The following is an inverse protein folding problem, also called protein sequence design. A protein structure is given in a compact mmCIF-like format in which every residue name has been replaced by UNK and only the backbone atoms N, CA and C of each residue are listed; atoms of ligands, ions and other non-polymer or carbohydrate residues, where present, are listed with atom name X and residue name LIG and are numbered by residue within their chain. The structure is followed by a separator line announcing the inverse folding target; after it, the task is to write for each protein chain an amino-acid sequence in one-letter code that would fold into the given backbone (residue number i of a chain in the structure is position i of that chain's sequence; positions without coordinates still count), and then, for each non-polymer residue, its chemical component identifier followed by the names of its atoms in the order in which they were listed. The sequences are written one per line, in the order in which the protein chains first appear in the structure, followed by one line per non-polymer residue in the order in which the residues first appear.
data_IF_352569132211
#
_entry.id   IF_352569132211
#
_cell.length_a   1.000
_cell.length_b   1.000
_cell.length_c   1.000
_cell.angle_alpha   90.00
_cell.angle_beta   90.00
_cell.angle_gamma   90.00
#
_symmetry.space_group_name_H-M   'P 1'
#
loop_
_entity.id
_entity.type
_entity.pdbx_description
1 polymer ?
#
# COMPACT_ATOMS: atom_id res chain seq x y z
N UNK A 1 -11.59 2.69 3.76
CA UNK A 1 -11.54 2.63 2.17
C UNK A 1 -12.96 3.10 2.46
N UNK A 2 -13.28 3.91 0.84
CA UNK A 2 -14.38 4.99 0.71
C UNK A 2 -14.84 4.17 -0.23
N UNK A 3 -16.69 4.10 0.24
CA UNK A 3 -17.61 3.67 -0.11
C UNK A 3 -17.92 4.76 -1.48
N UNK A 4 -17.87 3.91 -2.60
CA UNK A 4 -18.51 4.79 -4.07
C UNK A 4 -19.57 5.48 -3.73
N UNK A 5 -20.82 5.40 -2.89
CA UNK A 5 -21.82 6.17 -2.43
C UNK A 5 -21.67 7.44 -1.78
N UNK A 6 -20.50 7.06 -0.85
CA UNK A 6 -20.11 8.66 -0.35
C UNK A 6 -19.32 9.84 -1.02
N UNK A 7 -18.70 9.03 -1.88
CA UNK A 7 -18.03 9.88 -2.89
C UNK A 7 -18.54 11.30 -3.64
N UNK A 8 -19.80 10.30 -4.10
CA UNK A 8 -20.92 10.75 -5.36
C UNK A 8 -21.93 11.57 -4.51
N UNK A 9 -21.98 11.24 -3.32
CA UNK A 9 -23.59 12.17 -2.23
C UNK A 9 -22.58 13.13 -1.92
N UNK A 10 -21.26 13.16 -1.23
CA UNK A 10 -20.49 15.09 -1.13
C UNK A 10 -20.06 15.60 -2.40
N UNK A 11 -20.06 15.27 -3.39
CA UNK A 11 -19.51 15.74 -4.56
C UNK A 11 -21.05 16.70 -5.02
N UNK A 12 -22.16 16.07 -4.91
CA UNK A 12 -23.46 16.74 -5.17
C UNK A 12 -23.52 17.69 -4.12
N UNK A 13 -23.19 17.60 -2.87
CA UNK A 13 -23.02 18.62 -1.99
C UNK A 13 -22.19 19.46 -1.69
N UNK A 14 -20.98 19.43 -3.03
CA UNK A 14 -19.84 20.31 -2.38
C UNK A 14 -20.15 21.15 -3.97
N UNK A 15 -20.80 20.55 -4.71
CA UNK A 15 -21.70 21.55 -6.18
C UNK A 15 -22.21 22.27 -5.69
N UNK A 16 -23.35 22.06 -4.93
CA UNK A 16 -24.12 22.79 -4.47
C UNK A 16 -24.07 23.86 -3.46
N UNK A 17 -22.71 23.82 -2.56
CA UNK A 17 -22.33 24.54 -1.64
C UNK A 17 -21.84 25.83 -2.58
N UNK A 18 -21.18 25.41 -3.92
CA UNK A 18 -20.28 26.18 -4.43
C UNK A 18 -18.91 26.42 -3.79
N UNK A 19 -18.08 25.32 -3.51
CA UNK A 19 -16.72 25.20 -3.27
C UNK A 19 -15.58 25.15 -4.01
N UNK A 20 -14.74 25.96 -3.71
CA UNK A 20 -13.57 26.78 -4.51
C UNK A 20 -12.02 25.99 -4.50
N UNK A 21 -11.88 25.37 -3.23
CA UNK A 21 -11.04 24.19 -3.03
C UNK A 21 -11.63 22.88 -1.91
N UNK A 22 -10.36 21.73 -1.89
CA UNK A 22 -10.59 20.89 -1.30
C UNK A 22 -9.73 20.61 0.08
N UNK A 23 -9.89 20.73 1.14
CA UNK A 23 -9.19 20.08 2.29
C UNK A 23 -9.53 19.19 3.09
N UNK A 24 -8.74 17.95 2.89
CA UNK A 24 -8.99 16.36 3.45
C UNK A 24 -8.08 16.53 4.74
N UNK A 25 -8.59 16.31 5.46
CA UNK A 25 -7.11 15.96 6.94
C UNK A 25 -8.39 14.60 7.66
N UNK A 26 -7.15 13.72 7.40
CA UNK A 26 -7.62 12.03 7.62
C UNK A 26 -6.48 11.17 7.33
N UNK A 27 -7.14 9.73 7.42
CA UNK A 27 -6.03 8.56 6.95
C UNK A 27 -6.35 8.87 5.46
N UNK A 28 -6.02 7.89 4.51
CA UNK A 28 -6.32 7.22 3.10
C UNK A 28 -7.37 7.13 2.51
N UNK A 29 -8.36 7.07 3.49
CA UNK A 29 -10.13 7.00 3.15
C UNK A 29 -10.28 8.21 3.16
N UNK A 30 -10.31 8.72 4.10
CA UNK A 30 -10.57 10.71 4.21
C UNK A 30 -10.30 11.14 2.46
N UNK A 31 -8.91 10.75 2.38
CA UNK A 31 -8.10 11.52 1.26
C UNK A 31 -8.73 11.19 0.08
N UNK A 32 -8.36 9.78 0.00
CA UNK A 32 -9.50 9.13 -1.31
C UNK A 32 -11.13 9.44 -1.61
N UNK A 33 -11.35 9.57 -0.39
CA UNK A 33 -12.98 10.09 -0.71
C UNK A 33 -12.73 11.69 -1.33
N UNK A 34 -11.94 12.46 -0.43
CA UNK A 34 -11.64 13.78 -1.48
C UNK A 34 -11.11 14.32 -2.57
N UNK A 35 -10.24 13.06 -3.11
CA UNK A 35 -10.06 12.72 -4.93
C UNK A 35 -10.88 12.14 -5.55
N UNK A 36 -11.63 11.16 -5.37
CA UNK A 36 -12.78 10.90 -5.79
C UNK A 36 -14.23 12.03 -6.07
N UNK A 37 -14.05 13.03 -5.15
CA UNK A 37 -15.31 14.22 -5.24
C UNK A 37 -14.57 14.98 -6.09
N UNK A 38 -13.17 15.76 -6.05
CA UNK A 38 -12.77 16.08 -7.28
C UNK A 38 -12.58 15.50 -8.35
N UNK A 39 -12.48 14.44 -8.49
CA UNK A 39 -12.36 13.49 -9.86
C UNK A 39 -13.83 14.23 -10.82
N UNK A 40 -15.29 13.87 -9.74
CA UNK A 40 -16.55 13.71 -10.28
C UNK A 40 -16.69 15.38 -10.52
N UNK A 41 -16.10 16.66 -9.81
CA UNK A 41 -16.61 17.84 -9.91
C UNK A 41 -16.84 18.31 -11.26
N UNK A 42 -15.59 17.50 -12.41
CA UNK A 42 -15.63 18.80 -13.72
C UNK A 42 -15.99 17.11 -14.85
N UNK A 43 -15.68 15.93 -14.01
CA UNK A 43 -16.25 14.85 -14.95
C UNK A 43 -17.28 14.05 -14.96
N UNK A 44 -18.01 13.73 -15.55
CA UNK A 44 -19.49 12.95 -14.83
C UNK A 44 -19.59 11.64 -13.75
N UNK A 45 -20.70 11.04 -13.61
CA UNK A 45 -20.80 10.26 -12.45
C UNK A 45 -20.91 8.88 -13.43
N UNK A 46 -20.72 7.92 -12.79
CA UNK A 46 -20.35 7.42 -11.46
C UNK A 46 -18.88 7.54 -11.48
N UNK A 47 -18.03 7.46 -10.33
CA UNK A 47 -16.87 7.62 -10.36
C UNK A 47 -16.43 6.07 -10.64
N UNK A 48 -16.82 5.25 -10.56
CA UNK A 48 -16.40 3.83 -11.30
C UNK A 48 -16.76 3.56 -12.42
N UNK A 49 -17.04 4.86 -13.62
CA UNK A 49 -16.58 4.55 -14.57
C UNK A 49 -14.99 5.06 -15.36
N UNK A 50 -14.06 5.28 -14.06
CA UNK A 50 -12.82 5.84 -14.78
C UNK A 50 -11.91 5.06 -13.22
N UNK A 51 -12.38 3.67 -13.16
CA UNK A 51 -11.81 2.66 -12.74
C UNK A 51 -10.82 1.68 -13.34
N UNK A 52 -10.02 1.45 -13.03
CA UNK A 52 -9.25 -0.18 -14.07
C UNK A 52 -8.29 0.51 -15.15
N UNK A 53 -7.77 1.15 -14.44
CA UNK A 53 -6.42 1.72 -15.61
C UNK A 53 -6.59 3.42 -14.93
N UNK A 54 -5.09 3.29 -15.94
CA UNK A 54 -4.88 4.95 -16.30
C UNK A 54 -5.60 6.42 -16.84
N UNK A 55 -6.15 7.17 -16.32
CA UNK A 55 -7.16 7.84 -17.00
C UNK A 55 -6.50 9.26 -16.78
N UNK A 56 -5.92 9.68 -18.65
CA UNK A 56 -5.33 10.60 -18.91
C UNK A 56 -5.99 11.96 -19.48
N UNK A 57 -7.16 11.64 -19.49
CA UNK A 57 -8.39 12.29 -20.29
C UNK A 57 -9.36 13.37 -18.96
N UNK A 58 -8.95 12.82 -18.06
CA UNK A 58 -9.72 13.80 -16.64
C UNK A 58 -9.88 15.57 -16.85
N UNK A 59 -10.60 15.96 -16.85
CA UNK A 59 -10.95 17.05 -16.29
C UNK A 59 -10.43 17.77 -15.02
N UNK A 60 -9.36 18.46 -14.95
CA UNK A 60 -8.95 19.27 -13.50
C UNK A 60 -10.72 19.68 -12.83
N UNK A 61 -10.42 19.12 -11.40
CA UNK A 61 -11.38 19.84 -10.74
C UNK A 61 -10.81 21.10 -9.73
N UNK A 62 -10.94 21.03 -8.50
CA UNK A 62 -10.69 21.97 -7.70
C UNK A 62 -8.96 21.65 -6.47
N UNK A 63 -8.63 23.31 -6.37
CA UNK A 63 -6.98 22.87 -5.26
C UNK A 63 -7.67 21.80 -4.58
N UNK A 64 -6.50 21.14 -4.31
CA UNK A 64 -6.71 20.18 -2.98
C UNK A 64 -5.56 19.85 -1.92
N UNK A 65 -5.98 20.42 -1.03
CA UNK A 65 -4.89 20.24 0.58
C UNK A 65 -5.11 19.17 1.20
N UNK A 66 -4.12 18.55 1.26
CA UNK A 66 -4.35 17.08 1.76
C UNK A 66 -3.29 16.82 3.59
N UNK A 67 -3.88 16.40 4.66
CA UNK A 67 -3.41 16.31 5.49
C UNK A 67 -3.83 15.03 6.77
N UNK A 68 -2.63 14.26 6.06
CA UNK A 68 -2.91 13.08 6.52
C UNK A 68 -2.78 12.39 8.32
N UNK A 69 -3.39 11.95 8.67
CA UNK A 69 -3.16 11.65 10.47
C UNK A 69 -2.84 9.93 10.42
N UNK A 70 -2.69 9.40 9.36
CA UNK A 70 -1.88 8.10 9.29
C UNK A 70 -0.31 8.54 8.69
N UNK A 71 0.40 7.25 9.43
CA UNK A 71 1.32 6.95 8.87
C UNK A 71 1.58 5.76 8.08
N UNK A 72 1.02 5.73 6.67
CA UNK A 72 0.68 4.31 5.88
C UNK A 72 0.23 4.49 4.36
N UNK A 73 -0.70 5.15 3.79
CA UNK A 73 -1.10 4.98 2.65
C UNK A 73 -0.45 5.81 1.46
N UNK A 74 0.45 6.79 2.41
CA UNK A 74 1.15 8.26 1.45
C UNK A 74 -0.03 8.40 0.24
N UNK A 75 -1.46 8.58 0.52
CA UNK A 75 -2.25 9.05 -0.12
C UNK A 75 -2.41 10.48 -0.83
N UNK A 76 -1.94 11.28 0.41
CA UNK A 76 -1.32 12.76 0.51
C UNK A 76 -0.54 13.01 -1.03
N UNK A 77 0.03 12.38 -1.91
CA UNK A 77 0.75 12.34 -2.36
C UNK A 77 1.25 11.24 -3.14
N UNK A 78 -0.04 10.86 -3.98
CA UNK A 78 -0.50 9.69 -5.03
C UNK A 78 -1.34 10.03 -5.79
N UNK A 79 -1.24 9.74 -6.82
CA UNK A 79 -2.33 10.31 -8.36
C UNK A 79 -3.14 9.10 -7.84
N UNK A 80 -3.73 8.29 -6.95
CA UNK A 80 -4.30 6.92 -7.07
C UNK A 80 -5.38 7.67 -6.19
N UNK A 81 -6.83 7.01 -5.76
CA UNK A 81 -7.75 7.24 -5.10
C UNK A 81 -8.59 5.82 -5.43
N UNK A 82 -8.51 5.25 -4.39
CA UNK A 82 -8.89 3.71 -4.28
C UNK A 82 -10.34 3.90 -3.22
N UNK A 83 -11.30 3.07 -4.18
CA UNK A 83 -12.34 3.00 -3.98
C UNK A 83 -12.82 1.40 -3.91
N UNK A 84 -13.79 1.26 -3.06
CA UNK A 84 -14.74 0.15 -2.91
C UNK A 84 -16.04 0.32 -3.49
N UNK A 85 -15.97 -0.86 -4.68
CA UNK A 85 -17.13 -1.29 -5.01
C UNK A 85 -17.79 -2.17 -4.39
N UNK A 86 -18.70 -1.62 -3.34
CA UNK A 86 -19.20 -2.77 -2.72
C UNK A 86 -20.20 -3.80 -2.96
N UNK A 87 -21.19 -3.63 -4.14
CA UNK A 87 -22.00 -4.42 -4.90
C UNK A 87 -21.00 -5.50 -5.47
N UNK A 88 -19.85 -4.91 -6.25
CA UNK A 88 -18.86 -5.92 -6.63
C UNK A 88 -18.10 -6.53 -5.73
N UNK A 89 -17.98 -6.44 -4.45
CA UNK A 89 -17.36 -7.28 -3.38
C UNK A 89 -15.50 -7.12 -4.39
N UNK A 90 -15.65 -5.78 -4.53
CA UNK A 90 -14.01 -5.48 -4.90
C UNK A 90 -13.36 -4.29 -4.75
N UNK A 91 -12.06 -3.91 -4.84
CA UNK A 91 -11.66 -2.76 -4.23
C UNK A 91 -10.74 -2.62 -6.04
N UNK A 92 -11.05 -1.24 -6.12
CA UNK A 92 -10.63 -0.59 -7.40
C UNK A 92 -10.08 0.81 -7.16
N UNK A 93 -9.10 1.31 -8.36
CA UNK A 93 -8.47 2.36 -8.02
C UNK A 93 -8.58 3.26 -9.76
N UNK A 94 -8.62 4.85 -9.36
CA UNK A 94 -8.76 6.14 -10.05
C UNK A 94 -7.64 6.01 -10.17
N UNK A 95 -6.38 5.70 -11.07
CA UNK A 95 -5.39 6.02 -11.48
C UNK A 95 -5.44 7.79 -12.47
N UNK A 96 -4.81 9.17 -11.94
CA UNK A 96 -4.81 9.72 -12.71
C UNK A 96 -3.93 11.10 -12.28
N UNK A 97 -3.51 11.90 -12.85
CA UNK A 97 -2.65 13.24 -12.26
C UNK A 97 -3.93 14.29 -11.68
N UNK A 98 -5.32 13.99 -11.98
CA UNK A 98 -5.65 14.80 -11.17
C UNK A 98 -6.42 14.67 -9.52
N UNK A 99 -5.40 13.47 -9.44
CA UNK A 99 -5.80 12.73 -7.88
C UNK A 99 -4.51 13.24 -7.22
N UNK A 100 -3.67 13.72 -8.07
CA UNK A 100 -2.49 14.80 -7.31
C UNK A 100 -2.66 15.58 -6.22
N UNK A 101 -2.30 16.05 -5.13
CA UNK A 101 -3.40 17.22 -4.69
C UNK A 101 -2.02 18.51 -5.04
N UNK A 102 -2.48 19.44 -4.73
CA UNK A 102 -1.55 20.60 -5.12
C UNK A 102 -0.71 21.23 -3.93
N UNK A 103 -0.91 20.74 -2.73
CA UNK A 103 -0.35 20.41 -1.60
C UNK A 103 -0.33 19.44 -0.83
N UNK A 104 0.22 18.91 -0.03
CA UNK A 104 0.18 18.23 1.31
C UNK A 104 1.30 18.53 2.28
N UNK A 105 0.70 18.78 3.91
CA UNK A 105 1.09 19.48 4.84
C UNK A 105 1.22 17.79 5.74
N UNK A 106 2.52 17.37 6.09
CA UNK A 106 2.93 16.40 7.19
C UNK A 106 3.55 16.99 7.93
N UNK A 107 2.30 16.81 9.01
CA UNK A 107 2.16 17.32 10.78
C UNK A 107 2.20 15.91 11.41
N UNK A 108 3.78 15.32 11.87
CA UNK A 108 3.17 14.21 13.10
C UNK A 108 2.45 14.59 14.05
N UNK A 109 2.49 15.37 14.61
CA UNK A 109 1.41 15.96 16.05
C UNK A 109 0.37 15.18 15.84
N UNK A 110 -0.68 14.93 14.51
CA UNK A 110 -2.19 14.56 14.26
C UNK A 110 -1.82 13.19 13.86
N UNK A 111 -0.82 12.60 14.19
CA UNK A 111 -0.42 10.79 14.30
C UNK A 111 -0.30 10.25 16.04
N UNK A 112 -0.05 10.87 16.61
CA UNK A 112 -0.12 11.26 18.08
C UNK A 112 -1.03 10.22 18.70
N UNK A 113 -2.40 10.44 18.06
CA UNK A 113 -3.43 9.65 18.33
C UNK A 113 -3.73 8.34 17.77
N UNK A 114 -3.11 8.29 17.39
CA UNK A 114 -3.40 6.48 16.43
C UNK A 114 -2.81 5.44 18.06
N UNK A 115 -3.80 4.64 17.57
CA UNK A 115 -4.19 3.69 18.49
C UNK A 115 -2.39 2.34 18.05
N UNK A 116 -1.88 1.53 19.20
CA UNK A 116 -0.72 0.83 18.47
C UNK A 116 -0.55 0.21 17.33
N UNK A 117 -1.89 -0.61 17.13
CA UNK A 117 -2.87 -1.47 16.08
C UNK A 117 -2.63 -1.10 14.98
N UNK A 118 -2.76 0.42 14.83
CA UNK A 118 -3.04 0.99 13.74
C UNK A 118 -1.88 1.21 13.42
N UNK A 119 -1.44 1.81 14.33
CA UNK A 119 0.37 2.31 13.61
C UNK A 119 1.15 0.93 12.98
N UNK A 120 0.84 -0.22 13.70
CA UNK A 120 1.85 -1.13 13.41
C UNK A 120 0.97 -1.25 11.72
N UNK A 121 -0.54 -1.51 11.51
CA UNK A 121 -1.37 -1.68 10.21
C UNK A 121 -0.59 -0.99 9.19
N UNK A 122 -0.80 0.48 9.68
CA UNK A 122 -0.68 1.47 8.75
C UNK A 122 1.29 1.59 8.20
N UNK A 123 2.07 1.07 9.54
CA UNK A 123 3.64 1.16 8.90
C UNK A 123 4.09 -0.01 8.03
N UNK A 124 3.03 -1.03 8.01
CA UNK A 124 3.74 -1.96 7.79
C UNK A 124 2.86 -1.80 6.29
N UNK A 125 1.78 -1.28 6.31
CA UNK A 125 1.26 -0.77 4.54
C UNK A 125 2.85 0.16 3.81
N UNK A 126 2.95 0.81 4.78
CA UNK A 126 4.19 1.77 4.24
C UNK A 126 5.14 0.73 4.13
N UNK A 127 6.01 0.25 4.64
CA UNK A 127 6.61 -0.90 4.16
C UNK A 127 6.64 -1.78 2.84
N UNK A 128 5.41 -2.48 2.84
CA UNK A 128 4.80 -2.95 1.63
C UNK A 128 5.12 -2.06 0.25
N UNK A 129 4.28 -0.70 0.44
CA UNK A 129 4.49 -0.07 -0.67
C UNK A 129 5.86 0.18 -1.20
N UNK A 130 6.74 0.38 -0.40
CA UNK A 130 8.29 0.21 -0.09
C UNK A 130 9.33 -0.37 -0.92
N UNK A 131 8.91 -1.41 -0.15
CA UNK A 131 9.21 -3.28 -0.84
C UNK A 131 8.85 -3.40 -1.85
N UNK A 132 7.34 -3.07 -2.52
CA UNK A 132 7.20 -3.53 -3.83
C UNK A 132 7.44 -2.78 -4.76
N UNK A 133 7.66 -1.37 -4.39
CA UNK A 133 8.34 -0.23 -5.56
C UNK A 133 9.84 -0.52 -5.88
N UNK A 134 10.33 -0.92 -4.92
CA UNK A 134 11.57 -1.09 -5.37
C UNK A 134 11.98 -2.70 -6.17
N UNK A 135 10.95 -3.74 -6.24
CA UNK A 135 10.77 -4.73 -6.42
C UNK A 135 10.27 -5.15 -8.19
N UNK A 136 9.52 -3.84 -8.16
CA UNK A 136 8.01 -4.12 -8.81
C UNK A 136 9.05 -4.03 -10.72
N UNK A 137 8.14 -4.34 -11.49
CA UNK A 137 8.51 -4.13 -13.24
C UNK A 137 8.75 -2.51 -13.62
N UNK A 138 8.22 -1.36 -12.48
CA UNK A 138 8.66 -0.20 -13.16
C UNK A 138 9.15 0.27 -11.95
N UNK A 139 9.93 -0.05 -11.18
CA UNK A 139 10.61 0.37 -10.38
C UNK A 139 12.00 1.41 -11.53
N UNK A 140 12.29 2.25 -10.83
CA UNK A 140 13.42 3.66 -11.48
C UNK A 140 14.22 4.06 -10.15
N UNK A 141 15.33 4.69 -10.76
CA UNK A 141 16.33 4.97 -9.60
C UNK A 141 15.79 5.84 -8.85
N UNK A 142 14.48 6.70 -9.21
CA UNK A 142 14.12 8.14 -8.31
C UNK A 142 13.09 7.20 -7.03
N UNK A 143 12.27 6.67 -7.81
CA UNK A 143 11.68 5.67 -6.28
C UNK A 143 12.21 5.01 -5.86
N UNK A 144 13.33 3.94 -6.28
CA UNK A 144 14.50 3.49 -5.49
C UNK A 144 14.64 4.33 -4.36
N UNK A 145 15.62 5.30 -4.92
CA UNK A 145 15.82 6.44 -3.38
C UNK A 145 14.95 6.22 -2.56
N UNK A 146 13.52 6.92 -2.62
CA UNK A 146 12.91 7.29 -1.83
C UNK A 146 12.29 5.56 -1.23
N UNK A 147 12.20 4.40 -1.79
CA UNK A 147 11.68 3.50 -1.17
C UNK A 147 12.99 2.84 -0.28
N UNK A 148 14.17 2.82 -0.43
CA UNK A 148 15.26 2.33 -0.12
C UNK A 148 15.08 3.60 1.47
N UNK A 149 14.96 4.25 1.24
CA UNK A 149 14.80 5.49 3.04
C UNK A 149 13.93 5.01 3.48
N UNK A 150 12.65 4.87 2.97
CA UNK A 150 11.29 4.33 3.49
C UNK A 150 11.50 3.35 4.51
N UNK A 151 12.08 2.19 3.57
CA UNK A 151 12.75 0.96 4.15
C UNK A 151 13.20 1.09 5.46
N UNK A 152 14.59 1.76 5.30
CA UNK A 152 14.97 1.88 6.62
C UNK A 152 14.70 2.86 7.93
N UNK A 153 13.64 4.10 7.43
CA UNK A 153 12.95 4.69 8.21
C UNK A 153 11.89 3.81 9.11
N UNK A 154 11.70 3.08 8.30
CA UNK A 154 10.18 1.82 8.59
C UNK A 154 10.75 1.24 9.98
N UNK A 155 11.79 -0.26 9.25
CA UNK A 155 12.42 -0.72 10.17
C UNK A 155 13.23 -0.58 11.46
N UNK A 156 13.35 0.58 11.76
CA UNK A 156 13.94 1.35 13.03
C UNK A 156 12.64 2.18 13.61
N UNK A 157 12.01 3.17 13.02
CA UNK A 157 10.85 3.85 13.90
C UNK A 157 9.76 3.18 14.18
N UNK A 158 9.04 1.98 13.07
CA UNK A 158 8.29 1.30 13.55
C UNK A 158 7.66 0.99 14.70
N UNK A 159 8.86 -0.25 15.31
CA UNK A 159 8.82 -0.82 17.05
C UNK A 159 9.00 0.34 17.54
N UNK A 160 9.23 1.47 17.35
CA UNK A 160 9.55 2.66 18.81
C UNK A 160 8.03 3.48 18.96
N UNK A 161 7.98 3.47 17.44
CA UNK A 161 6.36 4.42 17.26
C UNK A 161 5.31 3.49 17.89
N UNK A 162 5.30 2.04 17.72
CA UNK A 162 4.13 1.47 18.15
C UNK A 162 4.42 0.71 19.85
N UNK A 163 5.84 0.94 20.11
CA UNK A 163 5.91 0.64 22.05
C UNK A 163 5.40 2.38 22.29
N UNK A 164 5.70 3.17 22.07
CA UNK A 164 5.17 4.62 22.24
C UNK A 164 5.22 5.06 21.45
N UNK A 165 3.54 5.48 21.56
CA UNK A 165 2.46 6.44 20.61
C UNK A 165 2.64 8.10 20.71
N UNK A 166 3.46 8.22 22.07
CA UNK A 166 3.57 9.91 21.75
C UNK A 166 4.99 10.21 22.03
N UNK A 167 5.79 9.53 21.14
CA UNK A 167 7.46 9.68 21.08
C UNK A 167 7.13 10.67 19.38
N UNK A 168 7.26 11.60 19.83
CA UNK A 168 7.15 12.30 18.20
C UNK A 168 8.48 12.40 17.39
N UNK A 169 9.41 11.65 17.90
CA UNK A 169 11.00 11.89 16.60
C UNK A 169 10.40 10.56 15.90
N UNK A 170 9.10 9.76 16.87
CA UNK A 170 9.19 8.09 16.07
C UNK A 170 8.21 8.52 14.72
N UNK A 171 6.98 8.99 15.19
CA UNK A 171 5.84 9.63 14.85
C UNK A 171 6.05 10.11 12.97
N UNK A 172 7.04 11.54 13.43
CA UNK A 172 7.88 12.25 12.54
C UNK A 172 8.63 11.35 11.14
N UNK A 173 9.62 10.40 11.96
CA UNK A 173 10.25 9.84 10.82
C UNK A 173 9.28 8.64 10.25
N UNK A 174 8.49 8.02 10.85
CA UNK A 174 7.36 7.05 10.34
C UNK A 174 5.92 8.11 9.61
N UNK A 175 5.61 8.94 9.67
CA UNK A 175 4.98 9.93 9.06
C UNK A 175 5.66 10.32 7.40
N UNK A 176 7.09 10.60 7.59
CA UNK A 176 8.00 10.68 6.48
C UNK A 176 8.12 9.43 5.51
N UNK A 177 8.70 9.06 6.94
CA UNK A 177 8.62 7.54 5.58
C UNK A 177 7.05 6.82 4.50
N UNK A 178 6.58 6.89 5.12
CA UNK A 178 4.84 6.52 4.83
C UNK A 178 4.80 7.49 3.16
N UNK A 179 5.20 8.80 3.52
CA UNK A 179 5.31 10.56 2.35
C UNK A 179 6.30 9.88 1.21
N UNK A 180 7.19 9.18 1.57
CA UNK A 180 8.14 8.38 0.77
C UNK A 180 8.00 7.05 0.03
N UNK A 181 7.53 6.03 0.76
CA UNK A 181 6.46 4.95 0.15
C UNK A 181 5.39 5.50 -0.74
N UNK A 182 4.95 6.14 -0.57
CA UNK A 182 3.90 6.73 -1.45
C UNK A 182 4.28 7.53 -2.51
N UNK A 183 5.43 8.35 -2.63
CA UNK A 183 6.15 8.88 -4.25
C UNK A 183 6.93 8.17 -4.53
N UNK A 184 7.27 7.03 -3.63
CA UNK A 184 8.35 5.99 -4.83
C UNK A 184 7.25 4.89 -5.56
N UNK A 185 6.08 4.51 -4.49
CA UNK A 185 4.96 3.55 -4.91
C UNK A 185 3.96 4.56 -6.16
N UNK A 186 4.11 5.56 -6.42
CA UNK A 186 3.00 6.44 -7.52
C UNK A 186 3.90 6.28 -9.12
N UNK A 187 5.41 6.55 -8.73
CA UNK A 187 6.09 6.37 -9.75
C UNK A 187 6.65 5.01 -10.39
N UNK A 188 6.61 4.17 -9.27
CA UNK A 188 6.82 2.52 -9.64
C UNK A 188 5.97 1.23 -9.36
N UNK A 189 4.58 1.95 -8.60
CA UNK A 189 3.29 1.15 -8.25
C UNK A 189 3.86 -0.05 -7.46
N UNK A 190 2.77 -0.64 -7.46
CA UNK A 190 2.99 -1.85 -6.04
C UNK A 190 2.54 -3.21 -7.10
N UNK A 191 2.84 -4.28 -6.57
CA UNK A 191 2.95 -5.48 -7.08
C UNK A 191 1.78 -6.60 -6.27
N UNK A 192 2.05 -7.98 -6.49
CA UNK A 192 1.89 -8.92 -5.91
C UNK A 192 1.43 -8.94 -4.42
N UNK A 193 1.83 -8.38 -3.99
CA UNK A 193 1.87 -8.90 -2.09
C UNK A 193 0.28 -7.59 -2.35
N UNK A 194 0.38 -6.21 -2.67
CA UNK A 194 -1.01 -5.53 -2.60
C UNK A 194 -2.11 -6.44 -3.37
N UNK A 195 -1.83 -7.08 -4.52
CA UNK A 195 -3.09 -7.80 -5.27
C UNK A 195 -3.49 -8.94 -4.15
N UNK A 196 -2.89 -9.76 -3.50
CA UNK A 196 -2.70 -10.07 -2.39
C UNK A 196 -3.71 -9.87 -1.74
N UNK A 197 -3.44 -8.44 -0.73
CA UNK A 197 -3.77 -7.81 -0.04
C UNK A 197 -5.13 -6.94 -0.04
N UNK A 198 -5.01 -6.67 -1.36
CA UNK A 198 -7.17 -6.54 -1.70
C UNK A 198 -7.83 -7.87 -1.96
N UNK A 199 -7.44 -8.72 -2.39
CA UNK A 199 -8.17 -9.87 -2.63
C UNK A 199 -8.51 -10.23 -1.00
N UNK A 200 -7.78 -10.57 0.19
CA UNK A 200 -7.71 -10.86 1.51
C UNK A 200 -8.78 -9.81 2.22
N UNK A 201 -8.28 -8.51 2.03
CA UNK A 201 -9.31 -7.43 2.59
C UNK A 201 -10.35 -7.14 1.83
N UNK A 202 -10.93 -6.96 0.76
CA UNK A 202 -12.15 -7.67 -0.01
C UNK A 202 -12.82 -8.48 0.93
N UNK A 203 -12.45 -10.33 0.90
CA UNK A 203 -13.22 -11.25 1.34
C UNK A 203 -13.45 -10.99 3.06
N UNK A 204 -12.46 -10.83 3.32
CA UNK A 204 -12.31 -11.24 5.13
C UNK A 204 -12.55 -9.65 5.69
N UNK A 205 -12.33 -8.51 5.13
CA UNK A 205 -12.56 -7.04 5.65
C UNK A 205 -11.38 -6.82 6.57
N UNK A 206 -10.08 -7.55 6.28
CA UNK A 206 -9.04 -6.90 7.25
C UNK A 206 -8.82 -5.51 6.60
N UNK A 207 -7.89 -4.97 7.49
CA UNK A 207 -7.27 -3.58 7.76
C UNK A 207 -6.35 -3.82 6.67
N UNK A 208 -5.95 -2.75 5.70
CA UNK A 208 -5.68 -3.08 4.43
C UNK A 208 -3.84 -3.90 4.62
N UNK A 209 -3.02 -2.70 5.71
CA UNK A 209 -1.81 -3.19 5.96
C UNK A 209 -1.31 -4.92 6.34
N UNK A 210 -2.25 -5.14 6.79
CA UNK A 210 -2.34 -6.62 7.84
C UNK A 210 -2.54 -7.64 6.42
N UNK A 211 -3.64 -7.11 5.77
CA UNK A 211 -3.96 -7.75 4.52
C UNK A 211 -2.62 -7.89 3.49
N UNK A 212 -1.93 -6.80 3.30
CA UNK A 212 -0.96 -6.39 2.38
C UNK A 212 0.60 -7.70 3.32
N UNK A 213 0.49 -7.54 4.33
CA UNK A 213 1.68 -8.55 4.96
C UNK A 213 2.07 -9.95 5.42
N UNK A 214 0.15 -10.67 4.83
CA UNK A 214 -0.08 -11.85 4.96
C UNK A 214 1.13 -12.90 4.01
N UNK A 215 1.20 -12.53 2.98
CA UNK A 215 2.08 -13.61 1.94
C UNK A 215 3.09 -12.60 1.52
N UNK A 216 3.68 -11.32 1.85
CA UNK A 216 4.27 -10.50 1.76
C UNK A 216 6.22 -11.01 1.64
N UNK A 217 6.58 -11.97 2.67
CA UNK A 217 7.89 -12.92 2.75
C UNK A 217 8.20 -13.31 1.66
N UNK A 218 6.46 -14.01 1.27
CA UNK A 218 6.81 -15.32 0.07
C UNK A 218 6.90 -14.56 -1.63
N UNK A 219 5.86 -13.82 -1.23
CA UNK A 219 6.64 -12.30 -3.15
C UNK A 219 7.93 -11.96 -3.06
N UNK A 220 8.37 -11.64 -1.77
CA UNK A 220 9.57 -11.10 -1.95
C UNK A 220 10.57 -12.35 -2.29
N UNK A 221 10.77 -13.21 -1.39
CA UNK A 221 11.38 -14.03 -1.56
C UNK A 221 11.47 -14.70 -2.90
N UNK A 222 9.89 -14.85 -3.46
CA UNK A 222 9.84 -15.34 -4.99
C UNK A 222 10.61 -14.15 -6.20
N UNK A 223 10.44 -12.99 -5.92
CA UNK A 223 10.67 -12.31 -6.69
C UNK A 223 12.29 -11.78 -6.71
N UNK A 224 12.64 -12.65 -5.83
CA UNK A 224 14.38 -12.93 -5.65
C UNK A 224 15.10 -13.52 -7.17
N UNK A 225 14.15 -14.62 -7.34
CA UNK A 225 14.67 -15.32 -9.22
C UNK A 225 15.19 -14.55 -10.22
N UNK A 226 14.20 -13.17 -10.44
CA UNK A 226 14.92 -12.40 -11.10
C UNK A 226 14.79 -11.16 -10.45
N UNK A 227 14.97 -10.54 -9.57
CA UNK A 227 15.32 -9.59 -9.15
C UNK A 227 16.56 -9.62 -7.69
N UNK A 228 17.27 -10.13 -7.31
CA UNK A 228 18.02 -10.88 -6.70
C UNK A 228 18.78 -9.47 -6.11
N UNK A 229 19.36 -8.91 -6.86
CA UNK A 229 19.91 -7.87 -6.44
C UNK A 229 19.00 -6.27 -5.88
N UNK A 230 17.80 -6.46 -6.37
CA UNK A 230 16.65 -5.74 -5.66
C UNK A 230 16.69 -6.24 -4.30
N UNK A 231 16.47 -7.34 -4.08
CA UNK A 231 16.04 -7.84 -2.76
C UNK A 231 17.62 -7.67 -1.90
N UNK A 232 18.68 -8.06 -2.46
CA UNK A 232 19.75 -7.27 -1.23
C UNK A 232 19.57 -6.22 -1.01
N UNK A 233 19.25 -5.10 -1.73
CA UNK A 233 18.87 -3.67 -1.26
C UNK A 233 17.88 -3.68 -0.36
N UNK A 234 16.73 -4.78 -0.34
CA UNK A 234 16.33 -4.83 0.94
C UNK A 234 16.69 -4.99 2.38
N UNK A 235 16.93 -6.00 1.92
CA UNK A 235 18.10 -6.31 3.18
C UNK A 235 19.36 -5.72 3.94
N UNK A 236 19.41 -5.61 3.22
CA UNK A 236 20.52 -3.78 3.41
C UNK A 236 19.93 -2.97 4.29
N UNK A 237 18.70 -2.49 3.55
CA UNK A 237 17.98 -1.62 4.09
C UNK A 237 17.45 -2.01 5.38
N UNK A 238 17.44 -2.72 5.63
CA UNK A 238 16.57 -3.95 6.78
C UNK A 238 18.17 -3.70 7.87
N UNK A 239 19.32 -3.82 7.29
CA UNK A 239 20.02 -4.12 7.87
C UNK A 239 20.87 -5.84 8.52
N UNK A 240 20.30 -6.22 7.10
CA UNK A 240 20.74 -7.45 7.26
C UNK A 240 21.67 -8.12 6.34
N UNK A 241 22.81 -8.76 6.65
CA UNK A 241 24.07 -9.53 5.70
C UNK A 241 23.36 -10.57 4.91
N UNK A 242 23.97 -10.19 3.58
CA UNK A 242 23.50 -10.88 2.73
C UNK A 242 24.98 -11.22 2.09
N UNK A 243 25.50 -12.48 1.92
CA UNK A 243 27.07 -12.89 1.28
C UNK A 243 26.94 -12.73 0.04
N UNK A 244 27.71 -12.13 -0.48
CA UNK A 244 28.16 -11.81 -1.86
C UNK A 244 28.23 -12.91 -2.56
N UNK A 245 28.26 -14.08 -2.51
CA UNK A 245 28.19 -15.67 -3.10
C UNK A 245 27.18 -16.02 -2.96
N UNK A 246 25.92 -15.69 -1.83
CA UNK A 246 24.71 -16.42 -1.85
C UNK A 246 23.95 -16.65 -2.93
N UNK A 247 23.18 -17.36 -3.94
CA UNK A 247 22.80 -17.43 -4.80
C UNK A 247 21.27 -16.82 -4.64
N UNK A 248 20.57 -16.57 -5.87
CA UNK A 248 19.42 -15.99 -6.47
C UNK A 248 18.06 -16.39 -4.70
N UNK A 249 17.95 -17.91 -5.02
CA UNK A 249 17.45 -18.60 -3.57
C UNK A 249 17.49 -18.20 -1.74
N UNK A 250 18.80 -18.29 -2.00
CA UNK A 250 19.60 -18.01 -0.75
C UNK A 250 19.09 -16.36 -0.42
N UNK A 251 19.58 -15.24 -1.01
CA UNK A 251 18.46 -14.15 -1.00
C UNK A 251 17.32 -13.98 -0.72
N UNK A 252 16.75 -15.02 -1.54
CA UNK A 252 15.07 -14.81 -1.41
C UNK A 252 15.12 -15.45 0.08
N UNK A 253 15.31 -16.32 0.40
CA UNK A 253 15.37 -17.41 1.79
C UNK A 253 15.97 -16.07 2.98
N UNK A 254 16.67 -15.50 2.57
CA UNK A 254 17.17 -14.59 3.76
C UNK A 254 16.20 -12.91 4.45
N UNK A 255 16.11 -12.89 3.19
CA UNK A 255 14.84 -11.43 2.47
C UNK A 255 13.42 -11.89 3.68
N UNK A 256 13.10 -13.61 3.41
CA UNK A 256 11.80 -13.92 3.73
C UNK A 256 11.98 -14.18 5.44
N UNK A 257 12.91 -14.50 6.05
CA UNK A 257 13.42 -15.19 7.27
C UNK A 257 13.57 -13.02 8.17
N UNK A 258 14.15 -11.96 7.40
CA UNK A 258 14.41 -10.64 7.63
C UNK A 258 13.07 -10.19 7.58
N UNK A 259 12.11 -10.24 6.95
CA UNK A 259 10.82 -9.63 6.87
C UNK A 259 9.62 -10.40 7.52
N UNK A 260 9.73 -12.23 8.20
CA UNK A 260 9.14 -12.53 9.10
C UNK A 260 8.94 -11.91 10.26
N UNK A 261 10.95 -11.87 10.53
CA UNK A 261 10.75 -11.33 11.65
C UNK A 261 10.47 -9.83 12.50
N UNK A 262 10.79 -8.83 11.21
CA UNK A 262 10.03 -7.18 11.25
C UNK A 262 8.45 -7.50 11.45
N UNK A 263 7.73 -8.37 10.63
CA UNK A 263 6.19 -8.18 11.11
C UNK A 263 5.61 -8.55 12.24
N UNK A 264 6.34 -10.31 12.86
CA UNK A 264 6.59 -10.38 14.15
C UNK A 264 6.72 -9.32 15.09
N UNK A 265 7.78 -8.87 14.97
CA UNK A 265 7.89 -7.80 15.62
C UNK A 265 6.98 -6.12 15.57
N UNK A 266 6.17 -6.58 14.82
CA UNK A 266 5.66 -5.40 14.53
C UNK A 266 3.76 -6.07 15.03
N UNK A 267 3.72 -7.42 15.43
CA UNK A 267 2.72 -7.75 15.96
C UNK A 267 1.66 -8.12 14.72
N UNK A 268 2.42 -8.47 13.76
CA UNK A 268 1.44 -8.80 12.87
C UNK A 268 0.88 -9.97 12.78
N UNK A 269 -0.07 -10.20 12.84
CA UNK A 269 -1.14 -11.56 12.91
C UNK A 269 -1.00 -12.54 11.19
N UNK A 270 -0.49 -13.62 11.43
CA UNK A 270 -0.74 -14.52 9.77
C UNK A 270 -2.07 -14.96 10.15
N UNK A 271 -2.30 -15.89 8.51
CA UNK A 271 -3.64 -16.55 8.46
C UNK A 271 -4.11 -16.99 9.28
N UNK A 272 -3.68 -17.68 10.12
CA UNK A 272 -4.56 -19.00 11.54
C UNK A 272 -4.88 -18.07 12.10
N UNK A 273 -3.69 -17.12 12.70
CA UNK A 273 -4.53 -16.18 13.64
C UNK A 273 -5.41 -15.19 13.70
N UNK A 274 -5.60 -15.07 12.26
CA UNK A 274 -7.07 -14.63 11.61
C UNK A 274 -8.26 -15.60 11.41
N UNK A 275 -8.08 -16.46 11.70
CA UNK A 275 -9.01 -17.70 11.87
C UNK A 275 -9.55 -17.98 9.96
N UNK A 276 -8.38 -17.46 9.04
CA UNK A 276 -8.50 -17.65 7.99
C UNK A 276 -8.81 -19.33 7.03
N UNK A 277 -9.69 -19.86 6.57
CA UNK A 277 -9.49 -21.05 5.97
C UNK A 277 -8.66 -21.21 5.10
N UNK A 278 -7.98 -22.50 4.71
CA UNK A 278 -7.29 -22.82 3.47
C UNK A 278 -8.33 -22.74 2.57
N UNK A 279 -9.40 -23.79 2.09
CA UNK A 279 -9.93 -23.87 0.96
C UNK A 279 -10.00 -23.08 0.02
N UNK A 280 -10.45 -21.83 0.60
CA UNK A 280 -10.73 -20.37 -0.57
C UNK A 280 -8.71 -20.28 -0.97
N UNK A 281 -8.23 -20.64 -0.80
CA UNK A 281 -6.67 -19.74 -0.96
C UNK A 281 -6.73 -20.19 -2.79
N UNK A 282 -7.01 -21.20 -3.13
CA UNK A 282 -6.64 -22.04 -4.81
C UNK A 282 -7.60 -20.46 -5.29
N UNK A 283 -8.72 -20.04 -5.20
CA UNK A 283 -9.37 -19.21 -5.54
C UNK A 283 -9.50 -17.96 -5.26
N UNK A 284 -8.88 -17.59 -4.14
CA UNK A 284 -7.96 -16.40 -4.19
C UNK A 284 -6.64 -16.25 -4.85
N UNK A 285 -5.86 -17.14 -5.02
CA UNK A 285 -4.90 -16.99 -5.87
C UNK A 285 -5.10 -16.82 -7.51
N UNK A 286 -6.58 -17.51 -7.70
CA UNK A 286 -7.10 -17.23 -9.27
C UNK A 286 -7.02 -15.74 -9.44
N UNK A 287 -7.55 -14.99 -8.33
CA UNK A 287 -8.38 -12.98 -8.31
C UNK A 287 -7.33 -12.90 -8.21
N UNK A 288 -5.84 -13.21 -7.20
CA UNK A 288 -4.99 -12.50 -7.09
C UNK A 288 -4.36 -11.78 -8.78
N UNK A 289 -4.53 -13.06 -9.54
CA UNK A 289 -3.94 -13.10 -10.96
C UNK A 289 -4.95 -12.24 -11.69
N UNK A 290 -6.17 -11.42 -11.65
CA UNK A 290 -7.20 -10.36 -12.37
C UNK A 290 -6.86 -9.30 -11.53
N UNK A 291 -6.14 -8.94 -10.49
CA UNK A 291 -5.94 -7.25 -10.16
C UNK A 291 -4.74 -6.55 -10.88
N UNK A 292 -4.99 -5.48 -10.63
CA UNK A 292 -4.11 -4.57 -11.64
C UNK A 292 -2.65 -4.93 -11.38
N UNK A 293 -2.14 -4.76 -9.69
CA UNK A 293 -0.92 -4.65 -9.48
C UNK A 293 -0.89 -6.00 -10.11
N UNK A 294 -1.13 -7.68 -10.31
CA UNK A 294 -0.86 -8.24 -11.28
C UNK A 294 0.33 -8.38 -12.22
N UNK A 295 -0.18 -7.36 -13.02
CA UNK A 295 -0.03 -6.71 -14.76
C UNK A 295 1.69 -6.16 -14.09
N UNK A 296 2.46 -5.90 -13.30
CA UNK A 296 3.59 -4.98 -12.96
C UNK A 296 4.37 -5.87 -12.23
N UNK A 297 4.15 -7.04 -12.18
CA UNK A 297 5.03 -8.14 -11.57
C UNK A 297 6.40 -8.45 -12.47
N UNK A 298 7.75 -8.19 -12.10
CA UNK A 298 8.73 -8.44 -12.81
C UNK A 298 8.94 -9.80 -13.61
N UNK A 299 8.00 -10.52 -12.84
CA UNK A 299 8.20 -11.66 -13.55
C UNK A 299 6.71 -12.69 -14.52
N UNK A 300 6.96 -14.20 -14.72
CA UNK A 300 5.45 -14.55 -15.05
C UNK A 300 5.12 -15.75 -13.65
N UNK A 301 4.04 -15.52 -13.32
CA UNK A 301 3.58 -16.60 -12.53
C UNK A 301 2.33 -16.83 -12.37
N UNK A 302 2.25 -18.21 -12.31
CA UNK A 302 0.72 -18.62 -12.77
C UNK A 302 -0.63 -18.93 -11.53
N UNK A 303 -1.41 -18.79 -11.82
CA UNK A 303 -2.73 -18.91 -10.47
C UNK A 303 -1.80 -20.21 -9.52
N UNK A 304 -1.82 -21.26 -10.21
CA UNK A 304 -1.00 -22.54 -9.30
C UNK A 304 -0.20 -21.99 -8.17
N UNK A 305 0.93 -21.55 -8.81
CA UNK A 305 2.14 -21.04 -8.46
C UNK A 305 1.69 -19.89 -7.08
N UNK A 306 0.94 -19.01 -7.54
CA UNK A 306 0.35 -17.99 -6.05
C UNK A 306 -0.32 -19.06 -4.99
N UNK A 307 -1.01 -19.68 -5.53
CA UNK A 307 -1.68 -20.54 -4.40
C UNK A 307 -0.57 -21.41 -3.74
N UNK A 308 0.73 -21.46 -4.10
CA UNK A 308 1.67 -22.38 -3.35
C UNK A 308 2.38 -21.53 -2.73
N UNK A 309 2.70 -20.11 -3.05
CA UNK A 309 2.63 -19.03 -2.14
C UNK A 309 2.63 -18.99 -0.86
N UNK A 310 0.55 -18.93 -1.11
CA UNK A 310 -0.41 -18.44 -0.50
C UNK A 310 -0.35 -19.93 1.43
N UNK A 311 0.06 -21.03 0.41
CA UNK A 311 -0.31 -22.37 1.89
C UNK A 311 1.42 -21.85 1.96
N UNK A 312 2.50 -21.73 1.67
CA UNK A 312 3.72 -21.46 2.57
C UNK A 312 3.83 -20.24 3.62
N UNK A 313 2.57 -18.89 3.38
CA UNK A 313 2.32 -17.99 4.00
C UNK A 313 1.48 -18.40 4.77
N UNK A 314 0.83 -19.65 4.74
CA UNK A 314 -0.38 -19.95 5.84
C UNK A 314 0.34 -20.81 6.95
N UNK A 315 1.09 -21.81 6.57
CA UNK A 315 1.75 -22.49 7.21
C UNK A 315 3.40 -22.01 8.35
N UNK A 316 3.39 -20.73 7.64
CA UNK A 316 4.49 -20.12 8.01
C UNK A 316 4.47 -19.36 9.83
#
# INVERSE_FOLDING_TARGET
VTALCIGEKTEEEARKAGVDSIVAVGGGSAIDTAKGVNVLINNPPPLSNYCGGVQNGLKPGLKMVFIPTTSGTGSEVTNMCVISLVAQKKKDSVVSPVCLADLAIVDPDLTLGLPPKMTAATGVDAFAHAVESLTGGQANPMADALAREAIRMIVKWLPIAIEDGKNLEAREHMILASTFAGMAFTNALVHMGHSIGHTFGALFHLPHGIACSLALPEVICYTAKTEAHKVREICDCMGVEVSADADNMAVGEIAREAIRGFLKKAGMPNMKALDIPKEPLGDIAKAVTQDIGYAIIPYRISASKVHELLLHAYDA
#
